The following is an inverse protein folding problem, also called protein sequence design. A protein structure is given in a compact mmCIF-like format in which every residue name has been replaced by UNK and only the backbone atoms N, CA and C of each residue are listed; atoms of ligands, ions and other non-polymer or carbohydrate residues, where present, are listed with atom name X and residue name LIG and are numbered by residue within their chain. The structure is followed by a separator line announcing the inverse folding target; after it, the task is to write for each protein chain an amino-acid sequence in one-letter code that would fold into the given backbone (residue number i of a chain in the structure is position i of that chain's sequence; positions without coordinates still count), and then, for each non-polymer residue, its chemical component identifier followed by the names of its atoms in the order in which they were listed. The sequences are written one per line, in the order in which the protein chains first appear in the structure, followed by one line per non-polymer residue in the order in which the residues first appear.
data_IF_068016397445
#
_entry.id   IF_068016397445
#
_cell.length_a   1.000
_cell.length_b   1.000
_cell.length_c   1.000
_cell.angle_alpha   90.00
_cell.angle_beta   90.00
_cell.angle_gamma   90.00
#
_symmetry.space_group_name_H-M   'P 1'
#
loop_
_entity.id
_entity.type
_entity.pdbx_description
1 polymer ?
#
# COMPACT_ATOMS: atom_id res chain seq x y z
N UNK A 1 18.98 1.42 -8.75
CA UNK A 1 18.59 -0.18 -8.89
C UNK A 1 17.52 -1.18 -8.72
N UNK A 2 16.50 0.09 -8.08
CA UNK A 2 15.37 -0.97 -7.48
C UNK A 2 13.94 0.24 -8.15
N UNK A 3 14.42 0.67 -9.10
CA UNK A 3 13.99 1.54 -10.06
C UNK A 3 14.04 0.97 -11.43
N UNK A 4 12.79 1.34 -12.17
CA UNK A 4 12.41 0.89 -13.26
C UNK A 4 11.35 2.04 -14.01
N UNK A 5 11.62 2.91 -15.11
CA UNK A 5 10.97 3.55 -15.90
C UNK A 5 10.64 3.34 -16.72
N UNK A 6 9.55 2.97 -17.05
CA UNK A 6 8.88 2.93 -18.73
C UNK A 6 8.97 3.81 -19.43
N UNK A 7 9.18 4.18 -20.86
CA UNK A 7 9.63 4.96 -21.61
C UNK A 7 8.63 5.01 -23.38
N UNK A 8 8.27 6.11 -23.80
CA UNK A 8 7.12 5.15 -25.09
C UNK A 8 6.11 4.81 -25.29
N UNK A 9 6.17 3.49 -26.35
CA UNK A 9 5.23 2.83 -26.18
C UNK A 9 4.99 1.94 -25.13
N UNK A 10 5.55 1.55 -24.36
CA UNK A 10 5.68 0.55 -23.38
C UNK A 10 5.55 0.63 -22.29
N UNK A 11 5.07 2.15 -21.97
CA UNK A 11 3.97 2.74 -21.29
C UNK A 11 2.50 1.95 -21.03
N UNK A 12 2.25 2.01 -19.75
CA UNK A 12 0.92 0.85 -19.49
C UNK A 12 -0.39 2.06 -19.95
N UNK A 13 -0.16 3.41 -20.67
CA UNK A 13 -0.73 4.18 -21.16
C UNK A 13 -1.73 3.65 -22.56
N UNK A 14 -0.77 3.20 -22.86
CA UNK A 14 -0.79 2.39 -24.66
C UNK A 14 -1.10 0.99 -24.55
N UNK A 15 -2.28 1.16 -24.29
CA UNK A 15 -2.95 0.07 -23.81
C UNK A 15 -2.86 -1.19 -25.38
N UNK A 16 -2.72 -1.16 -26.74
CA UNK A 16 -1.88 -1.71 -27.91
C UNK A 16 -0.43 -2.26 -28.01
N UNK A 17 0.45 -1.51 -27.16
CA UNK A 17 1.25 -1.97 -27.59
C UNK A 17 2.38 -2.54 -26.13
N UNK A 18 1.81 -1.92 -25.00
CA UNK A 18 2.24 -2.37 -23.50
C UNK A 18 2.22 -4.04 -23.14
N UNK A 19 2.77 -4.33 -22.55
CA UNK A 19 3.17 -5.79 -22.00
C UNK A 19 3.30 -5.54 -20.56
N UNK A 20 2.23 -5.11 -19.73
CA UNK A 20 2.65 -4.86 -18.63
C UNK A 20 2.83 -6.25 -17.62
N UNK A 21 2.83 -7.27 -18.22
CA UNK A 21 3.19 -9.02 -17.66
C UNK A 21 4.53 -8.88 -17.50
N UNK A 22 5.56 -8.82 -18.67
CA UNK A 22 6.59 -9.13 -19.03
C UNK A 22 7.38 -7.76 -18.24
N UNK A 23 6.74 -7.01 -18.02
CA UNK A 23 7.31 -5.37 -17.31
C UNK A 23 7.65 -5.83 -15.74
N UNK A 24 6.80 -6.66 -15.52
CA UNK A 24 6.28 -7.15 -14.03
C UNK A 24 7.44 -8.19 -13.73
N UNK A 25 7.50 -8.96 -14.68
CA UNK A 25 8.06 -10.06 -14.45
C UNK A 25 9.94 -9.44 -14.80
N UNK A 26 10.17 -8.74 -15.86
CA UNK A 26 11.26 -8.04 -15.78
C UNK A 26 11.91 -7.36 -14.33
N UNK A 27 10.63 -6.88 -13.15
CA UNK A 27 11.25 -6.45 -12.07
C UNK A 27 10.89 -7.59 -11.21
N UNK A 28 10.51 -8.37 -11.25
CA UNK A 28 10.90 -9.60 -10.42
C UNK A 28 11.69 -10.62 -10.40
N UNK A 29 12.27 -10.56 -11.47
CA UNK A 29 13.71 -11.20 -12.18
C UNK A 29 14.98 -10.61 -11.52
N UNK A 30 15.00 -8.77 -11.45
CA UNK A 30 15.66 -7.83 -10.94
C UNK A 30 15.64 -7.68 -9.39
N UNK A 31 14.71 -8.42 -8.70
CA UNK A 31 14.63 -8.78 -7.37
C UNK A 31 15.40 -9.83 -7.18
N UNK A 32 15.05 -10.68 -7.67
CA UNK A 32 15.29 -12.61 -7.49
C UNK A 32 17.21 -12.69 -7.61
N UNK A 33 17.46 -11.63 -8.56
CA UNK A 33 19.12 -11.23 -8.49
C UNK A 33 19.28 -10.82 -7.33
N UNK A 34 18.79 -10.21 -6.70
CA UNK A 34 19.08 -9.74 -5.30
C UNK A 34 18.82 -10.74 -3.94
N UNK A 35 17.93 -11.81 -4.33
CA UNK A 35 17.15 -12.88 -3.20
C UNK A 35 16.03 -12.28 -2.79
N UNK A 36 15.62 -11.00 -3.31
CA UNK A 36 14.34 -10.80 -2.76
C UNK A 36 13.14 -11.38 -3.67
N UNK A 37 11.99 -12.14 -2.30
CA UNK A 37 11.07 -12.32 -3.59
C UNK A 37 9.83 -11.33 -3.09
N UNK A 38 9.15 -10.88 -4.43
CA UNK A 38 8.12 -10.27 -4.19
C UNK A 38 6.99 -10.90 -4.22
N UNK A 39 6.06 -10.56 -3.76
CA UNK A 39 4.35 -10.96 -3.05
C UNK A 39 3.41 -10.29 -3.51
N UNK A 40 3.38 -9.20 -3.78
CA UNK A 40 2.37 -8.03 -3.91
C UNK A 40 2.86 -6.40 -4.36
N UNK A 41 1.74 -6.21 -5.34
CA UNK A 41 1.63 -5.16 -6.23
C UNK A 41 1.15 -3.84 -6.00
N UNK A 42 1.43 -2.92 -4.83
CA UNK A 42 0.49 -2.14 -5.33
C UNK A 42 0.14 -0.61 -6.36
N UNK A 43 -0.56 -0.66 -6.77
CA UNK A 43 -1.23 0.07 -7.93
C UNK A 43 -2.54 0.99 -7.47
N UNK A 44 -2.40 2.25 -8.33
CA UNK A 44 -3.78 3.25 -8.35
C UNK A 44 -5.21 2.55 -9.15
N UNK A 45 -6.26 3.21 -8.55
CA UNK A 45 -7.39 2.77 -9.28
C UNK A 45 -7.23 2.97 -11.11
N UNK A 46 -6.99 4.05 -11.48
CA UNK A 46 -6.21 4.51 -12.58
C UNK A 46 -5.24 3.48 -13.34
N UNK A 47 -4.37 3.21 -13.30
CA UNK A 47 -3.57 2.18 -13.09
C UNK A 47 -4.04 0.61 -13.75
N UNK A 48 -4.87 0.65 -12.23
CA UNK A 48 -5.59 -0.80 -12.47
C UNK A 48 -6.78 -1.06 -13.77
N UNK A 49 -7.51 0.18 -14.16
CA UNK A 49 -8.19 0.86 -15.43
C UNK A 49 -7.41 0.47 -16.31
N UNK A 50 -6.20 1.02 -16.56
CA UNK A 50 -5.42 0.72 -17.66
C UNK A 50 -5.06 -1.37 -18.15
N UNK A 51 -4.64 -1.39 -16.77
CA UNK A 51 -4.33 -2.87 -16.92
C UNK A 51 -5.79 -4.02 -17.51
N UNK A 52 -6.66 -3.51 -17.65
CA UNK A 52 -8.05 -4.14 -17.58
C UNK A 52 -8.16 -3.92 -19.37
N UNK A 53 -7.67 -2.64 -20.15
CA UNK A 53 -8.07 -2.79 -20.93
C UNK A 53 -6.82 -2.88 -21.97
N UNK A 54 -5.34 -3.25 -21.41
CA UNK A 54 -4.63 -4.04 -22.09
C UNK A 54 -4.93 -4.89 -23.05
N UNK A 55 -4.34 -4.87 -24.35
CA UNK A 55 -5.11 -6.09 -25.60
C UNK A 55 -3.50 -7.32 -25.10
N UNK A 56 -2.74 -6.88 -24.60
CA UNK A 56 -1.57 -8.23 -23.98
C UNK A 56 -2.09 -8.94 -22.42
N UNK A 57 -2.62 -8.30 -22.36
CA UNK A 57 -3.14 -9.52 -20.77
C UNK A 57 -4.63 -9.52 -21.62
N UNK A 58 -5.46 -9.24 -22.13
CA UNK A 58 -6.72 -9.57 -23.14
C UNK A 58 -6.21 -11.10 -23.69
N UNK A 59 -5.22 -11.26 -24.66
CA UNK A 59 -4.55 -11.90 -25.64
C UNK A 59 -4.12 -13.31 -24.39
N UNK A 60 -3.70 -12.78 -23.17
CA UNK A 60 -3.10 -13.97 -21.63
C UNK A 60 -4.03 -14.83 -21.83
N UNK A 61 -5.25 -14.23 -21.26
CA UNK A 61 -6.49 -14.61 -21.05
C UNK A 61 -7.57 -15.46 -22.03
N UNK A 62 -7.55 -15.11 -23.19
CA UNK A 62 -7.84 -16.23 -24.48
C UNK A 62 -6.94 -17.25 -24.83
N UNK A 63 -6.14 -16.96 -24.63
CA UNK A 63 -5.23 -18.45 -24.83
C UNK A 63 -4.66 -19.17 -23.67
N UNK A 64 -5.70 -19.04 -22.67
CA UNK A 64 -6.16 -19.87 -21.89
C UNK A 64 -7.46 -20.61 -21.56
N UNK A 65 -8.50 -19.94 -22.11
CA UNK A 65 -9.78 -20.09 -22.63
C UNK A 65 -10.02 -20.15 -23.70
N UNK A 66 -10.23 -20.99 -24.34
CA UNK A 66 -10.84 -21.16 -26.18
C UNK A 66 -12.41 -20.89 -26.33
N UNK A 67 -13.09 -20.48 -25.02
CA UNK A 67 -14.40 -19.66 -25.48
C UNK A 67 -14.74 -18.41 -25.98
N UNK A 68 -15.21 -17.85 -26.46
CA UNK A 68 -15.05 -16.46 -27.93
C UNK A 68 -15.77 -15.48 -27.28
N UNK A 69 -15.96 -15.21 -25.83
CA UNK A 69 -16.37 -13.98 -25.38
C UNK A 69 -16.41 -13.44 -23.61
N UNK A 70 -15.09 -13.73 -23.23
CA UNK A 70 -14.41 -13.08 -21.70
C UNK A 70 -14.74 -11.52 -21.90
N UNK A 71 -15.24 -11.44 -20.77
CA UNK A 71 -15.45 -10.20 -20.50
C UNK A 71 -14.10 -9.90 -19.40
N UNK A 72 -13.29 -8.82 -20.15
CA UNK A 72 -12.03 -8.38 -19.26
C UNK A 72 -12.66 -7.55 -18.20
N UNK A 73 -12.18 -7.81 -16.43
CA UNK A 73 -12.74 -7.20 -15.50
C UNK A 73 -11.49 -7.44 -14.60
N UNK A 74 -11.64 -6.21 -13.31
CA UNK A 74 -9.99 -6.76 -12.78
C UNK A 74 -10.32 -7.67 -12.01
N UNK A 75 -10.78 -8.57 -11.68
CA UNK A 75 -10.98 -10.09 -11.26
C UNK A 75 -10.10 -10.59 -11.89
N UNK A 76 -10.55 -10.78 -13.06
CA UNK A 76 -9.23 -11.74 -14.40
C UNK A 76 -8.19 -10.93 -14.35
N UNK A 77 -7.73 -10.08 -14.12
CA UNK A 77 -6.65 -9.45 -13.91
C UNK A 77 -5.57 -9.52 -12.96
N UNK A 78 -6.11 -9.41 -11.85
CA UNK A 78 -5.56 -9.97 -10.27
C UNK A 78 -5.23 -11.56 -10.25
N UNK A 79 -6.66 -12.08 -11.07
CA UNK A 79 -5.81 -13.45 -11.30
C UNK A 79 -5.05 -13.95 -11.95
N UNK A 80 -4.60 -13.39 -13.70
CA UNK A 80 -3.85 -13.87 -14.17
C UNK A 80 -2.27 -13.15 -13.85
N UNK A 81 -2.04 -12.32 -12.70
CA UNK A 81 -0.84 -11.83 -12.38
C UNK A 81 -0.67 -12.99 -11.07
N UNK A 82 -1.47 -13.06 -10.16
CA UNK A 82 -1.27 -14.79 -9.35
C UNK A 82 -0.75 -15.58 -9.97
N UNK A 83 -1.43 -15.89 -10.72
CA UNK A 83 -1.34 -17.33 -11.66
C UNK A 83 0.19 -17.20 -12.01
N UNK A 84 0.34 -16.37 -13.01
CA UNK A 84 1.25 -16.06 -14.18
C UNK A 84 2.80 -15.92 -13.44
N UNK A 85 2.59 -15.02 -12.00
CA UNK A 85 3.72 -13.98 -11.66
C UNK A 85 3.75 -14.38 -9.97
N UNK A 86 2.69 -14.81 -9.69
CA UNK A 86 2.14 -15.42 -7.71
C UNK A 86 2.36 -13.91 -7.21
N UNK A 87 1.96 -12.93 -7.70
CA UNK A 87 2.07 -11.86 -7.29
C UNK A 87 0.26 -10.94 -7.14
N UNK A 88 0.24 -10.52 -5.96
CA UNK A 88 -1.47 -10.12 -5.82
C UNK A 88 -1.23 -8.68 -5.63
N UNK A 89 -2.54 -8.01 -6.83
CA UNK A 89 -2.27 -6.70 -6.28
C UNK A 89 -3.29 -5.95 -5.98
N UNK A 90 -2.80 -4.97 -4.88
CA UNK A 90 -3.57 -4.16 -4.33
C UNK A 90 -3.92 -2.86 -4.77
N UNK A 91 -5.32 -3.07 -5.33
CA UNK A 91 -5.78 -1.60 -5.16
C UNK A 91 -5.75 -0.53 -4.20
N UNK A 92 -4.73 0.71 -3.97
CA UNK A 92 -4.72 1.63 -2.78
C UNK A 92 -5.79 2.70 -3.49
N UNK A 93 -6.87 3.56 -2.86
CA UNK A 93 -7.78 3.94 -3.03
C UNK A 93 -8.09 5.08 -1.96
N UNK A 94 -7.01 5.37 -1.02
CA UNK A 94 -7.31 6.23 -0.22
C UNK A 94 -7.22 7.62 -0.59
N UNK A 95 -7.98 8.78 -0.24
CA UNK A 95 -7.65 9.65 -0.66
C UNK A 95 -7.45 10.70 0.27
N UNK A 96 -6.87 12.18 -0.10
CA UNK A 96 -6.99 12.90 1.81
C UNK A 96 -7.16 14.26 1.19
N UNK A 97 -7.67 15.06 2.02
CA UNK A 97 -8.00 16.24 1.66
C UNK A 97 -7.19 17.37 1.44
N UNK A 98 -6.52 18.41 -0.02
CA UNK A 98 -5.28 19.14 0.81
C UNK A 98 -5.57 20.30 1.31
N UNK A 99 -5.04 21.17 1.96
CA UNK A 99 -4.99 22.49 2.39
C UNK A 99 -6.18 23.65 1.41
N UNK A 100 -6.41 23.14 0.19
CA UNK A 100 -7.10 24.19 -0.70
C UNK A 100 -8.56 23.14 -0.26
N UNK A 101 -8.80 22.69 0.50
CA UNK A 101 -9.95 21.68 -0.16
C UNK A 101 -10.05 20.08 -0.96
N UNK A 102 -9.00 20.29 -1.87
CA UNK A 102 -9.18 19.03 -2.86
C UNK A 102 -8.43 17.92 -2.82
N UNK A 103 -9.57 16.88 -3.09
CA UNK A 103 -9.17 15.36 -2.56
C UNK A 103 -7.74 14.74 -3.52
N UNK A 104 -6.93 14.80 -2.98
CA UNK A 104 -5.88 14.25 -3.50
C UNK A 104 -5.45 12.70 -3.30
N UNK A 105 -5.40 11.81 -3.91
CA UNK A 105 -5.02 10.52 -3.83
C UNK A 105 -3.28 10.53 -3.40
N UNK A 106 -3.10 10.02 -2.31
CA UNK A 106 -2.25 8.74 -1.49
C UNK A 106 -1.12 8.98 -2.17
N UNK A 107 -1.64 7.63 -3.25
CA UNK A 107 -0.94 6.72 -3.82
C UNK A 107 -1.39 7.59 -5.30
N UNK A 108 0.61 7.46 -6.23
CA UNK A 108 0.82 8.08 -7.38
C UNK A 108 0.01 7.57 -8.44
N UNK A 109 -0.73 7.77 -9.50
CA UNK A 109 -1.24 7.36 -10.95
C UNK A 109 -0.11 6.90 -11.71
N UNK A 110 1.19 7.06 -11.43
CA UNK A 110 2.13 7.11 -12.35
C UNK A 110 2.95 5.54 -11.91
N UNK A 111 3.32 4.90 -10.85
CA UNK A 111 3.77 4.47 -10.27
C UNK A 111 3.13 3.33 -9.84
N UNK A 112 4.10 1.46 -9.97
CA UNK A 112 3.65 0.21 -9.35
C UNK A 112 4.67 0.13 -8.59
N UNK A 113 4.40 0.18 -7.13
CA UNK A 113 5.32 -0.57 -6.39
C UNK A 113 5.05 -1.79 -5.58
N UNK A 114 6.23 -2.61 -5.84
CA UNK A 114 6.68 -3.99 -6.09
C UNK A 114 7.04 -4.38 -4.27
N UNK A 115 6.35 -5.19 -3.59
CA UNK A 115 6.61 -5.63 -1.99
C UNK A 115 6.84 -6.92 -1.85
N UNK A 116 7.82 -6.87 -1.24
CA UNK A 116 8.14 -8.50 -0.45
C UNK A 116 7.31 -8.68 0.76
N UNK A 117 7.55 -10.17 0.64
CA UNK A 117 6.78 -10.93 1.94
C UNK A 117 7.08 -10.88 3.06
N UNK A 118 6.52 -10.74 4.14
CA UNK A 118 6.54 -10.04 5.13
C UNK A 118 6.12 -8.78 5.50
N UNK A 119 6.68 -8.14 6.60
CA UNK A 119 6.21 -6.58 7.38
C UNK A 119 7.22 -6.01 6.61
N UNK A 120 7.07 -4.69 6.62
CA UNK A 120 8.02 -3.65 5.65
C UNK A 120 8.54 -3.42 6.76
N UNK A 121 8.52 -3.27 7.92
CA UNK A 121 8.85 -2.77 8.97
C UNK A 121 8.27 -2.88 10.25
N UNK A 122 8.26 -1.91 11.30
CA UNK A 122 8.13 -1.70 12.79
C UNK A 122 7.04 -0.47 13.06
N UNK A 123 6.03 -1.02 14.40
CA UNK A 123 5.88 0.58 14.92
C UNK A 123 6.36 0.48 16.89
N UNK A 124 7.33 1.39 16.63
CA UNK A 124 7.87 1.73 18.09
C UNK A 124 7.01 2.54 18.64
N UNK A 125 6.53 1.83 20.21
CA UNK A 125 5.91 2.73 21.08
C UNK A 125 6.87 3.32 22.23
N UNK A 126 6.65 4.42 22.34
CA UNK A 126 7.07 5.29 23.25
C UNK A 126 6.28 5.64 24.20
N UNK A 127 6.70 5.82 25.77
CA UNK A 127 6.35 6.18 27.01
C UNK A 127 5.63 7.69 26.75
N UNK A 128 4.57 7.96 27.22
CA UNK A 128 3.52 9.04 27.05
C UNK A 128 3.95 9.95 28.35
N UNK A 129 3.51 11.00 28.23
CA UNK A 129 3.47 11.88 29.60
C UNK A 129 2.55 11.95 30.48
N UNK A 130 1.71 10.67 30.14
CA UNK A 130 0.04 10.28 30.49
C UNK A 130 0.81 9.20 31.48
N UNK A 131 1.32 8.05 30.88
CA UNK A 131 1.88 7.28 31.52
C UNK A 131 2.90 7.05 32.25
N UNK A 132 3.61 8.05 32.07
CA UNK A 132 4.53 8.28 33.09
C UNK A 132 4.12 9.14 34.34
N UNK A 133 3.05 10.01 34.18
CA UNK A 133 2.18 10.33 35.26
C UNK A 133 1.35 8.89 36.53
N UNK A 134 0.98 8.13 35.20
CA UNK A 134 0.11 6.81 36.17
C UNK A 134 1.34 6.01 36.81
N UNK A 135 2.35 6.02 36.41
CA UNK A 135 3.68 5.20 37.04
C UNK A 135 4.33 6.07 38.12
N UNK A 136 4.29 7.35 38.17
CA UNK A 136 4.80 8.24 39.44
C UNK A 136 4.02 8.53 40.45
N UNK A 137 2.16 8.49 40.33
CA UNK A 137 1.42 8.81 41.27
C UNK A 137 0.27 7.70 41.13
N UNK A 138 -0.15 7.57 42.80
CA UNK A 138 -1.27 6.59 42.98
C UNK A 138 -2.76 6.76 42.89
N UNK A 139 -2.83 8.32 42.23
CA UNK A 139 -4.06 9.26 42.30
C UNK A 139 -4.60 9.06 40.63
N UNK A 140 -3.72 8.59 39.88
CA UNK A 140 -4.50 8.82 38.39
C UNK A 140 -5.27 8.05 38.31
N UNK A 141 -6.41 8.23 37.81
CA UNK A 141 -7.64 7.45 36.89
C UNK A 141 -7.04 6.87 35.40
N UNK A 142 -5.63 6.54 35.06
CA UNK A 142 -4.99 6.01 33.91
C UNK A 142 -5.41 4.73 33.82
N UNK A 143 -5.74 4.37 32.36
CA UNK A 143 -6.00 3.06 32.13
C UNK A 143 -5.40 2.95 31.04
N UNK A 144 -4.50 1.75 30.54
CA UNK A 144 -3.65 1.35 29.35
C UNK A 144 -4.75 0.57 28.51
N UNK A 145 -5.39 0.53 27.28
CA UNK A 145 -6.15 0.32 26.64
C UNK A 145 -6.10 -0.55 25.35
N UNK A 146 -4.26 -0.33 25.00
CA UNK A 146 -3.45 -1.33 24.22
C UNK A 146 -2.03 -0.55 24.58
N UNK A 147 -1.57 -1.43 24.02
CA UNK A 147 0.47 -1.43 23.90
C UNK A 147 0.32 0.50 23.43
N UNK A 148 1.05 0.78 23.99
CA UNK A 148 1.22 2.49 23.93
C UNK A 148 0.13 3.15 23.95
N UNK A 149 -0.85 3.18 24.15
CA UNK A 149 -2.12 4.31 24.23
C UNK A 149 -3.02 4.14 25.48
N UNK A 150 -2.86 4.99 25.81
CA UNK A 150 -3.59 5.75 27.47
C UNK A 150 -4.19 6.38 27.51
N UNK A 151 -5.29 6.37 28.46
CA UNK A 151 -6.47 6.84 28.59
C UNK A 151 -6.41 7.63 29.88
N UNK A 152 -6.57 8.91 30.39
CA UNK A 152 -6.67 9.51 31.62
C UNK A 152 -8.09 10.15 31.94
N UNK A 153 -8.70 9.96 32.80
CA UNK A 153 -9.86 10.62 33.03
C UNK A 153 -10.22 11.48 34.53
N UNK A 154 -10.70 12.46 34.56
CA UNK A 154 -10.76 13.90 35.41
C UNK A 154 -11.40 13.82 35.38
N UNK A 155 -12.14 14.37 36.79
CA UNK A 155 -12.88 14.69 36.86
C UNK A 155 -12.63 16.45 37.47
N UNK A 156 -13.61 16.99 37.32
CA UNK A 156 -13.49 18.64 38.13
C UNK A 156 -15.22 18.63 38.76
N UNK A 157 -15.16 19.43 39.78
CA UNK A 157 -16.14 19.60 40.57
C UNK A 157 -16.95 20.85 40.55
N UNK A 158 -16.30 21.88 40.00
CA UNK A 158 -16.75 23.37 39.92
C UNK A 158 -16.05 23.80 38.63
N UNK A 159 -16.98 24.01 37.37
CA UNK A 159 -18.05 23.33 37.26
C UNK A 159 -18.03 21.55 37.10
N UNK A 160 -19.02 20.84 37.46
CA UNK A 160 -19.09 19.98 37.44
C UNK A 160 -18.61 18.98 35.74
N UNK A 161 -17.24 18.69 35.22
CA UNK A 161 -16.95 18.10 34.29
C UNK A 161 -16.08 17.06 34.37
N UNK A 162 -16.19 16.49 33.10
CA UNK A 162 -15.49 14.90 33.15
C UNK A 162 -14.56 14.99 31.95
N UNK A 163 -13.58 15.36 32.26
CA UNK A 163 -12.25 15.53 30.80
C UNK A 163 -11.32 13.74 30.41
N UNK A 164 -11.73 13.69 29.55
CA UNK A 164 -10.89 12.11 29.11
C UNK A 164 -9.58 12.88 28.03
N UNK A 165 -8.68 12.89 28.26
CA UNK A 165 -7.24 12.73 27.61
C UNK A 165 -6.82 11.37 26.92
N UNK A 166 -6.93 11.22 26.00
CA UNK A 166 -6.19 9.75 25.22
C UNK A 166 -5.14 10.56 24.46
N UNK A 167 -3.64 9.60 24.73
CA UNK A 167 -2.21 10.37 24.61
C UNK A 167 -1.63 8.44 23.83
N UNK A 168 -1.38 8.64 22.83
CA UNK A 168 -0.09 7.92 22.33
C UNK A 168 1.02 8.20 21.79
N UNK A 169 2.16 7.45 21.83
CA UNK A 169 3.36 8.04 21.18
C UNK A 169 3.79 7.07 20.49
N UNK A 170 3.80 7.16 18.85
CA UNK A 170 3.89 5.94 18.39
C UNK A 170 5.35 6.71 17.10
N UNK A 171 5.66 5.93 16.60
CA UNK A 171 7.20 6.33 15.72
C UNK A 171 6.95 5.16 14.58
N UNK A 172 6.66 4.90 13.24
CA UNK A 172 6.58 4.18 12.07
C UNK A 172 8.15 4.05 11.41
N UNK A 173 8.87 2.96 11.61
CA UNK A 173 9.73 2.02 11.13
C UNK A 173 9.81 1.89 10.09
N UNK A 174 10.18 2.11 8.72
CA UNK A 174 10.14 1.36 7.52
C UNK A 174 11.60 0.92 7.28
N UNK A 175 11.79 -0.15 7.73
CA UNK A 175 12.94 -1.07 7.31
C UNK A 175 13.75 -2.06 6.31
N UNK A 176 12.63 -2.09 5.10
CA UNK A 176 13.20 -2.81 4.33
C UNK A 176 12.94 -2.27 3.00
N UNK A 177 13.39 -0.95 2.96
CA UNK A 177 13.66 -0.41 1.57
C UNK A 177 14.69 -1.30 0.61
N UNK A 178 15.23 -1.95 1.24
CA UNK A 178 16.05 -2.31 0.13
C UNK A 178 15.02 -3.69 -0.80
N UNK A 179 14.10 -3.93 0.03
CA UNK A 179 13.25 -4.83 -0.81
C UNK A 179 12.37 -4.57 -1.51
N UNK A 180 12.09 -3.07 -1.75
CA UNK A 180 10.70 -2.63 -2.60
C UNK A 180 11.52 -2.24 -3.58
N UNK A 181 10.75 -2.84 -4.86
CA UNK A 181 11.03 -2.47 -5.86
C UNK A 181 10.04 -1.27 -6.56
N UNK A 182 9.93 0.04 -7.64
CA UNK A 182 8.99 0.26 -8.08
C UNK A 182 9.27 0.73 -9.55
N UNK A 183 8.39 0.61 -10.72
CA UNK A 183 7.88 0.32 -11.80
C UNK A 183 7.04 2.06 -11.76
N UNK A 184 7.66 3.13 -12.86
CA UNK A 184 7.68 4.04 -13.63
C UNK A 184 6.88 3.39 -14.70
N UNK A 185 5.48 3.52 -14.82
CA UNK A 185 4.67 3.23 -16.23
C UNK A 185 3.63 4.17 -16.71
N UNK A 186 3.67 5.08 -16.27
CA UNK A 186 3.24 6.53 -17.30
C UNK A 186 4.21 7.57 -16.58
N UNK A 187 3.69 8.23 -17.89
CA UNK A 187 4.54 10.17 -17.49
C UNK A 187 3.78 11.15 -16.49
#
# INVERSE_FOLDING_TARGET
EHFVELTGTDMWSDHENCDPIADAQMVIDKALAKGVILKAMVISPKTMSNLVKSKKIASYILAQNSTANIYMNKARVKEVFKNELNIEIIVYEKLFKDYDGKDKAYYPDTMATFLPEGALGNLWYGTSPIERKALGSKDANVSQVNTGVNIMVTQEHDPENTKTVVDEIVLPSFECMDSVYLLKHSA
#
